data_IF_368109542956
#
_entry.id   IF_368109542956
#
_cell.length_a   1.000
_cell.length_b   1.000
_cell.length_c   1.000
_cell.angle_alpha   90.00
_cell.angle_beta   90.00
_cell.angle_gamma   90.00
#
_symmetry.space_group_name_H-M   'P 1'
#
loop_
_entity.id
_entity.type
_entity.pdbx_description
1 polymer ?
#
# COMPACT_ATOMS: atom_id res chain seq x y z
N UNK A 1 -7.99 11.56 -11.71
CA UNK A 1 -7.17 10.37 -12.02
C UNK A 1 -6.78 10.85 -13.83
N UNK A 2 -5.10 11.09 -14.04
CA UNK A 2 -4.70 11.21 -15.15
C UNK A 2 -4.68 10.26 -16.19
N UNK A 3 -5.23 9.93 -17.08
CA UNK A 3 -5.37 8.79 -17.61
C UNK A 3 -3.52 8.12 -18.46
N UNK A 4 -3.33 7.63 -17.38
CA UNK A 4 -2.08 7.06 -18.23
C UNK A 4 -1.26 6.63 -19.61
N UNK A 5 -2.13 6.94 -20.19
CA UNK A 5 -1.94 6.25 -21.59
C UNK A 5 -1.19 7.48 -23.04
N UNK A 6 -0.70 8.71 -22.31
CA UNK A 6 -0.21 9.22 -22.96
C UNK A 6 1.33 8.92 -22.84
N UNK A 7 2.06 7.98 -21.22
CA UNK A 7 3.70 8.46 -21.44
C UNK A 7 3.70 6.79 -21.31
N UNK A 8 3.03 5.51 -20.99
CA UNK A 8 3.10 4.37 -21.07
C UNK A 8 3.63 3.97 -19.48
N UNK A 9 2.99 5.12 -18.94
CA UNK A 9 3.25 5.19 -17.23
C UNK A 9 2.17 4.28 -16.70
N UNK A 10 1.51 3.05 -16.75
CA UNK A 10 0.60 2.38 -16.69
C UNK A 10 1.24 1.49 -15.85
N UNK A 11 1.58 1.03 -14.37
CA UNK A 11 1.97 -0.08 -13.64
C UNK A 11 0.53 -0.50 -13.91
N UNK A 12 0.59 -1.61 -14.34
CA UNK A 12 -0.41 -2.31 -14.25
C UNK A 12 -0.36 -3.64 -13.24
N UNK A 13 -1.05 -4.22 -12.09
CA UNK A 13 -0.53 -5.42 -10.86
C UNK A 13 -0.20 -6.59 -12.15
N UNK A 14 0.98 -6.86 -11.83
CA UNK A 14 1.50 -8.13 -12.39
C UNK A 14 0.42 -9.59 -11.79
N UNK A 15 -0.28 -9.79 -13.18
CA UNK A 15 -1.23 -11.19 -12.97
C UNK A 15 -0.75 -12.62 -12.93
N UNK A 16 1.00 -12.88 -13.19
CA UNK A 16 1.20 -13.95 -13.26
C UNK A 16 1.21 -14.24 -11.52
N UNK A 17 1.58 -15.49 -11.87
CA UNK A 17 1.28 -16.59 -10.45
C UNK A 17 2.21 -16.95 -10.10
N UNK A 18 3.55 -16.57 -11.21
CA UNK A 18 4.86 -17.47 -10.40
C UNK A 18 5.90 -16.42 -10.82
N UNK A 19 6.66 -16.77 -10.03
CA UNK A 19 7.88 -15.61 -9.51
C UNK A 19 9.25 -16.35 -10.12
N UNK A 20 9.96 -15.85 -11.02
CA UNK A 20 11.82 -16.72 -11.38
C UNK A 20 12.58 -17.14 -9.84
N UNK A 21 11.89 -16.52 -8.56
CA UNK A 21 12.77 -16.83 -7.65
C UNK A 21 12.22 -18.30 -6.75
N UNK A 22 12.97 -19.43 -6.86
CA UNK A 22 12.59 -20.79 -6.22
C UNK A 22 12.16 -20.49 -4.38
N UNK A 23 13.19 -19.77 -3.91
CA UNK A 23 12.66 -19.74 -2.40
C UNK A 23 11.83 -18.66 -1.82
N UNK A 24 11.31 -17.54 -2.72
CA UNK A 24 9.43 -17.12 -2.91
C UNK A 24 8.27 -17.12 -3.58
N UNK A 25 8.79 -17.90 -4.71
CA UNK A 25 7.62 -18.29 -5.05
C UNK A 25 6.92 -19.92 -4.77
N UNK A 26 7.33 -20.44 -3.76
CA UNK A 26 6.59 -21.57 -2.78
C UNK A 26 5.48 -20.87 -1.67
N UNK A 27 6.06 -19.26 -1.79
CA UNK A 27 5.45 -18.76 -0.46
C UNK A 27 4.17 -17.52 -0.75
N UNK A 28 4.48 -17.49 -2.43
CA UNK A 28 3.35 -16.34 -3.11
C UNK A 28 2.47 -17.37 -3.53
N UNK A 29 1.04 -16.50 -3.45
CA UNK A 29 -0.38 -17.01 -3.19
C UNK A 29 -0.89 -18.19 -2.84
N UNK A 30 0.17 -18.72 -1.54
CA UNK A 30 -0.33 -19.68 -1.00
C UNK A 30 -1.55 -19.72 0.08
N UNK A 31 -2.64 -20.52 0.03
CA UNK A 31 -3.69 -20.98 0.73
C UNK A 31 -3.96 -20.73 2.11
N UNK A 32 -4.03 -19.79 2.67
CA UNK A 32 -3.53 -19.71 4.53
C UNK A 32 -5.08 -19.07 5.17
N UNK A 33 -5.26 -19.11 6.01
CA UNK A 33 -6.25 -18.34 6.88
C UNK A 33 -5.76 -17.31 7.33
N UNK A 34 -6.06 -16.22 7.32
CA UNK A 34 -5.98 -14.42 8.01
C UNK A 34 -7.03 -13.80 8.10
N UNK A 35 -6.53 -12.87 9.31
CA UNK A 35 -7.82 -11.59 9.36
C UNK A 35 -6.92 -10.67 9.02
N UNK A 36 -5.97 -10.64 8.91
CA UNK A 36 -5.33 -9.03 8.82
C UNK A 36 -4.30 -9.22 7.47
N UNK A 37 -4.70 -8.11 6.28
CA UNK A 37 -3.82 -7.84 5.44
C UNK A 37 -2.96 -6.66 5.31
N UNK A 38 -1.89 -6.80 5.27
CA UNK A 38 -0.89 -6.00 4.74
C UNK A 38 -0.33 -5.52 3.56
N UNK A 39 -0.36 -4.50 2.84
CA UNK A 39 -0.63 -4.19 1.76
C UNK A 39 0.38 -3.15 1.48
N UNK A 40 1.92 -3.59 0.89
CA UNK A 40 2.86 -2.87 1.12
C UNK A 40 3.13 -2.50 -0.36
N UNK A 41 2.53 -1.46 -0.94
CA UNK A 41 2.36 -0.89 -2.43
C UNK A 41 2.03 1.03 -2.21
N UNK A 42 1.99 1.25 -3.45
CA UNK A 42 1.18 2.44 -3.71
C UNK A 42 -0.09 2.79 -3.14
N UNK A 43 -0.78 3.89 -2.22
CA UNK A 43 -1.91 3.91 -2.10
C UNK A 43 -3.35 3.96 -2.88
N UNK A 44 -2.89 3.75 -3.82
CA UNK A 44 -3.69 3.83 -5.16
C UNK A 44 -4.09 2.47 -5.71
N UNK A 45 -3.38 1.48 -4.97
CA UNK A 45 -4.23 0.16 -5.40
C UNK A 45 -4.79 -0.42 -3.88
N UNK A 46 -5.29 0.53 -2.55
CA UNK A 46 -5.72 0.01 -1.32
C UNK A 46 -7.17 -0.07 -1.47
N UNK A 47 -7.65 0.40 -2.61
CA UNK A 47 -9.30 0.33 -2.51
C UNK A 47 -9.57 -1.13 -3.84
N UNK A 48 -8.45 -1.46 -4.18
CA UNK A 48 -8.39 -2.93 -4.96
C UNK A 48 -8.51 -4.09 -3.80
N UNK A 49 -7.28 -4.05 -3.43
CA UNK A 49 -7.30 -5.26 -1.79
C UNK A 49 -8.71 -4.76 -1.06
N UNK A 50 -9.16 -3.79 -1.04
CA UNK A 50 -9.99 -3.11 0.40
C UNK A 50 -11.53 -4.42 -0.48
N UNK A 51 -11.55 -4.29 -1.58
CA UNK A 51 -12.77 -4.88 -2.52
C UNK A 51 -12.37 -6.59 -3.09
N UNK A 52 -11.09 -6.85 -2.91
CA UNK A 52 -10.85 -8.15 -2.77
C UNK A 52 -10.79 -9.50 -1.65
N UNK A 53 -10.76 -8.68 -0.51
CA UNK A 53 -10.41 -9.19 0.58
C UNK A 53 -11.52 -8.44 1.92
N UNK A 54 -13.00 -8.32 1.61
CA UNK A 54 -14.30 -7.52 1.85
C UNK A 54 -14.14 -8.09 3.99
N UNK A 55 -14.63 -7.12 4.66
CA UNK A 55 -14.14 -7.37 6.29
C UNK A 55 -12.92 -7.72 7.24
N UNK A 56 -11.51 -7.77 5.96
CA UNK A 56 -10.27 -8.23 7.08
C UNK A 56 -10.04 -6.85 7.44
N UNK A 57 -9.17 -6.90 8.61
CA UNK A 57 -8.47 -5.60 8.93
C UNK A 57 -7.14 -5.59 7.94
N UNK A 58 -7.39 -4.31 7.61
CA UNK A 58 -6.37 -3.58 6.00
C UNK A 58 -5.18 -2.74 6.54
N UNK A 59 -4.22 -3.36 6.58
CA UNK A 59 -3.06 -2.56 6.76
C UNK A 59 -2.20 -1.61 5.43
N UNK A 60 -2.45 -0.48 5.49
CA UNK A 60 -1.40 0.21 4.50
C UNK A 60 0.13 0.03 4.84
N UNK A 61 0.84 -0.11 3.92
CA UNK A 61 2.48 -0.43 3.99
C UNK A 61 2.39 0.72 3.05
N UNK A 62 3.07 2.41 2.86
CA UNK A 62 3.84 2.94 1.62
C UNK A 62 4.94 3.62 1.93
N UNK A 63 5.34 4.43 1.14
CA UNK A 63 6.75 5.17 1.40
C UNK A 63 6.46 6.37 0.68
N UNK A 64 6.91 7.39 1.14
CA UNK A 64 7.25 8.41 0.49
C UNK A 64 8.65 9.60 0.46
N UNK A 65 8.67 10.61 -0.53
CA UNK A 65 10.37 11.32 -1.07
C UNK A 65 9.77 12.13 -0.56
N UNK A 66 8.70 13.17 -0.79
CA UNK A 66 8.30 14.78 -0.43
C UNK A 66 7.95 14.94 0.87
N UNK A 67 8.00 16.36 1.02
CA UNK A 67 7.36 17.14 2.11
C UNK A 67 5.97 17.51 1.77
N UNK A 68 5.18 16.52 0.45
CA UNK A 68 3.60 16.41 0.21
C UNK A 68 3.36 15.43 -0.55
N UNK A 69 2.24 15.17 0.20
CA UNK A 69 1.65 13.74 -0.86
C UNK A 69 0.67 13.76 -2.02
N UNK A 70 0.21 13.20 -2.91
CA UNK A 70 -0.60 13.78 -3.88
C UNK A 70 -1.87 13.87 -3.05
N UNK A 71 -2.72 15.16 -3.44
CA UNK A 71 -3.91 15.96 -2.94
C UNK A 71 -4.86 14.41 -2.77
N UNK A 72 -4.82 13.61 -3.48
CA UNK A 72 -5.88 12.27 -3.28
C UNK A 72 -5.49 11.15 -2.02
N UNK A 73 -4.68 11.02 -2.00
CA UNK A 73 -4.20 9.97 -0.89
C UNK A 73 -4.41 10.45 0.55
N UNK A 74 -4.26 11.71 1.33
CA UNK A 74 -5.38 11.32 2.77
C UNK A 74 -6.76 10.84 2.65
N UNK A 75 -7.55 11.13 1.50
CA UNK A 75 -8.83 9.95 1.28
C UNK A 75 -8.22 8.42 1.22
N UNK A 76 -7.49 8.42 0.61
CA UNK A 76 -7.01 6.34 0.21
C UNK A 76 -6.53 5.96 1.95
N UNK A 77 -5.65 6.67 2.42
CA UNK A 77 -4.69 6.46 3.44
C UNK A 77 -5.75 6.38 4.88
N UNK A 78 -6.87 7.57 4.65
CA UNK A 78 -7.87 6.85 5.94
C UNK A 78 -8.99 5.95 5.70
N UNK A 79 -8.81 5.47 4.85
CA UNK A 79 -9.90 4.37 4.54
C UNK A 79 -9.39 2.90 5.23
N UNK A 80 -7.55 3.16 5.91
CA UNK A 80 -7.00 1.82 6.13
C UNK A 80 -7.20 1.81 7.49
N UNK A 81 -6.97 0.47 7.90
CA UNK A 81 -7.50 0.54 9.50
C UNK A 81 -6.03 0.93 10.36
N UNK A 82 -4.58 0.90 9.69
CA UNK A 82 -3.32 1.42 10.17
C UNK A 82 -2.93 1.80 8.95
N UNK A 83 -1.39 2.19 9.47
CA UNK A 83 -0.11 2.50 8.08
C UNK A 83 1.10 2.69 8.90
N UNK A 84 1.75 1.84 7.99
CA UNK A 84 2.84 1.53 8.61
C UNK A 84 3.97 2.58 7.47
N UNK A 85 5.21 3.11 7.71
CA UNK A 85 5.91 3.56 7.10
C UNK A 85 7.49 3.55 7.74
N UNK A 86 8.50 3.81 6.74
CA UNK A 86 9.75 3.27 6.96
C UNK A 86 10.50 4.44 8.10
N UNK A 87 9.73 5.59 7.83
CA UNK A 87 10.70 6.58 8.82
C UNK A 87 10.00 7.24 9.84
N UNK A 88 10.52 7.91 10.89
CA UNK A 88 9.48 9.30 11.07
C UNK A 88 9.26 10.38 10.57
N UNK A 89 10.07 10.60 9.48
CA UNK A 89 9.57 11.81 8.55
C UNK A 89 8.64 11.48 7.64
N UNK A 90 8.09 10.19 7.37
CA UNK A 90 7.16 9.57 6.66
C UNK A 90 5.84 10.12 7.12
N UNK A 91 6.22 9.25 8.28
CA UNK A 91 4.92 9.60 9.51
C UNK A 91 4.26 11.21 9.44
N UNK A 92 5.28 11.64 9.84
CA UNK A 92 4.87 13.03 9.99
C UNK A 92 4.71 13.86 8.72
N UNK A 93 5.14 13.65 7.43
CA UNK A 93 4.64 14.68 6.22
C UNK A 93 2.80 13.85 5.90
N UNK A 94 2.66 12.70 6.49
CA UNK A 94 1.73 12.27 6.33
C UNK A 94 0.51 13.00 7.25
N UNK A 95 0.69 13.02 8.45
CA UNK A 95 0.27 13.56 9.32
C UNK A 95 -0.19 15.09 9.06
N UNK A 96 0.80 15.65 8.39
CA UNK A 96 0.87 17.16 8.28
C UNK A 96 -0.23 17.35 6.75
N UNK A 97 0.20 16.32 6.15
CA UNK A 97 -0.99 16.18 4.82
C UNK A 97 -2.31 15.80 5.13
N UNK A 98 -2.81 15.67 6.46
CA UNK A 98 -4.24 15.30 6.45
C UNK A 98 -4.80 13.70 7.04
N UNK A 99 -3.22 13.00 7.11
CA UNK A 99 -3.46 11.53 7.39
C UNK A 99 -4.05 11.29 8.46
N UNK A 100 -5.06 11.03 8.97
CA UNK A 100 -5.56 10.56 10.74
C UNK A 100 -6.03 9.25 11.13
N UNK A 101 -5.22 8.40 10.38
CA UNK A 101 -5.32 6.99 10.16
C UNK A 101 -4.05 6.74 11.43
N UNK A 102 -3.99 5.93 12.43
CA UNK A 102 -2.70 6.12 13.57
C UNK A 102 -1.57 5.47 12.14
N UNK A 103 -0.35 5.97 12.52
CA UNK A 103 0.89 5.72 11.83
C UNK A 103 2.25 4.87 12.72
N UNK A 104 2.15 3.82 12.69
CA UNK A 104 3.30 3.57 13.27
C UNK A 104 5.07 3.19 12.25
N UNK A 105 6.10 3.41 12.97
CA UNK A 105 7.03 3.47 12.11
C UNK A 105 7.91 1.76 11.87
N UNK A 106 7.96 0.82 10.68
CA UNK A 106 8.56 0.16 10.81
C UNK A 106 10.03 0.22 9.97
N UNK A 107 11.04 -0.01 10.23
CA UNK A 107 11.90 0.27 9.39
C UNK A 107 12.56 -0.38 7.77
N UNK A 108 13.07 -0.30 6.69
CA UNK A 108 13.35 -1.27 5.87
C UNK A 108 14.72 -1.18 6.16
N UNK A 109 15.16 -2.32 6.78
CA UNK A 109 16.58 -2.72 7.06
C UNK A 109 17.50 -2.87 6.03
#
# INVERSE_FOLDING_TARGET
MVPGKAWRIGYQPFLGTEIEDPELFPLCNIQIEYDTLIVHTVPEYYPMWARKEPGKRLIGYTVWETDRIPDHWPGLLNKMDHLLVPTHWNKRVFENCGVITPIDVVPHT
#
